data_IF_271847613376
#
_entry.id   IF_271847613376
#
_cell.length_a   1.000
_cell.length_b   1.000
_cell.length_c   1.000
_cell.angle_alpha   90.00
_cell.angle_beta   90.00
_cell.angle_gamma   90.00
#
_symmetry.space_group_name_H-M   'P 1'
#
loop_
_entity.id
_entity.type
_entity.pdbx_description
1 polymer ?
#
# COMPACT_ATOMS: atom_id res chain seq x y z
N UNK A 1 -20.09 -3.76 33.68
CA UNK A 1 -19.55 -2.35 32.53
C UNK A 1 -19.33 -3.92 31.14
N UNK A 2 -20.83 -3.46 30.47
CA UNK A 2 -20.60 -4.64 29.39
C UNK A 2 -19.59 -3.74 28.07
N UNK A 3 -19.02 -4.51 27.30
CA UNK A 3 -18.20 -4.46 26.22
C UNK A 3 -19.10 -4.25 25.15
N UNK A 4 -19.28 -2.98 24.55
CA UNK A 4 -20.64 -2.45 23.26
C UNK A 4 -19.40 -3.20 22.15
N UNK A 5 -20.17 -4.01 21.32
CA UNK A 5 -19.47 -5.02 20.47
C UNK A 5 -19.48 -3.83 19.13
N UNK A 6 -18.03 -3.44 18.21
CA UNK A 6 -17.79 -3.00 17.73
C UNK A 6 -19.10 -2.68 15.89
N UNK A 7 -20.09 -3.61 15.88
CA UNK A 7 -20.90 -3.56 15.02
C UNK A 7 -22.01 -2.61 15.54
N UNK A 8 -22.26 -1.96 17.07
CA UNK A 8 -23.46 -0.97 17.16
C UNK A 8 -22.83 0.44 16.59
N UNK A 9 -21.38 0.36 17.28
CA UNK A 9 -20.83 1.82 16.71
C UNK A 9 -21.11 2.66 15.11
N UNK A 10 -21.39 1.35 14.62
CA UNK A 10 -21.66 1.45 13.21
C UNK A 10 -23.18 2.06 12.35
N UNK A 11 -24.50 1.83 13.71
CA UNK A 11 -25.93 2.26 13.05
C UNK A 11 -25.98 3.85 13.27
N UNK A 12 -25.05 4.14 14.08
CA UNK A 12 -24.87 5.78 14.58
C UNK A 12 -25.20 7.26 14.02
N UNK A 13 -24.32 6.94 12.54
CA UNK A 13 -24.08 7.66 11.42
C UNK A 13 -24.89 7.89 10.19
N UNK A 14 -26.04 7.23 10.04
CA UNK A 14 -26.93 7.77 8.52
C UNK A 14 -27.56 9.21 9.17
N UNK A 15 -27.09 10.36 8.71
CA UNK A 15 -27.10 11.61 8.46
C UNK A 15 -29.15 11.45 7.64
N UNK A 16 -29.92 12.11 8.62
CA UNK A 16 -31.57 12.11 7.78
C UNK A 16 -31.36 13.31 6.40
N UNK A 17 -31.38 12.65 5.41
CA UNK A 17 -31.53 13.61 4.63
C UNK A 17 -33.10 14.84 4.80
N UNK A 18 -32.95 15.64 4.60
CA UNK A 18 -34.72 16.52 4.89
C UNK A 18 -34.90 16.84 3.59
N UNK A 19 -36.16 16.53 3.25
CA UNK A 19 -37.20 16.79 2.07
C UNK A 19 -37.51 18.10 2.19
N UNK A 20 -37.03 18.57 0.90
CA UNK A 20 -37.70 19.84 0.16
C UNK A 20 -38.54 19.71 -0.99
N UNK A 21 -39.43 20.22 -0.79
CA UNK A 21 -40.42 20.43 -2.05
C UNK A 21 -40.63 21.12 -3.36
N UNK A 22 -40.88 21.02 -4.16
CA UNK A 22 -40.37 21.10 -5.68
C UNK A 22 -40.70 22.41 -6.12
N UNK A 23 -40.28 22.99 -7.12
CA UNK A 23 -41.29 23.29 -8.47
C UNK A 23 -40.78 23.08 -10.01
N UNK A 24 -41.60 22.90 -10.63
CA UNK A 24 -41.97 22.54 -12.22
C UNK A 24 -40.65 23.01 -13.15
N UNK A 25 -40.49 22.49 -14.23
CA UNK A 25 -40.36 23.14 -15.53
C UNK A 25 -39.45 22.36 -16.55
N UNK A 26 -39.73 21.71 -17.27
CA UNK A 26 -38.88 21.12 -18.47
C UNK A 26 -38.14 21.52 -19.06
N UNK A 27 -36.87 21.25 -19.26
CA UNK A 27 -36.26 20.96 -20.50
C UNK A 27 -34.98 20.13 -21.14
N UNK A 28 -34.73 19.27 -21.22
CA UNK A 28 -33.96 18.45 -21.78
C UNK A 28 -32.61 18.65 -22.38
N UNK A 29 -31.36 18.93 -22.97
CA UNK A 29 -30.40 17.78 -23.44
C UNK A 29 -29.59 17.19 -22.47
N UNK A 30 -29.46 16.55 -23.43
CA UNK A 30 -28.29 15.15 -22.83
C UNK A 30 -26.95 15.23 -22.61
N UNK A 31 -26.63 15.42 -21.15
CA UNK A 31 -24.94 15.44 -20.79
C UNK A 31 -24.47 14.34 -19.96
N UNK A 32 -23.42 13.42 -20.33
CA UNK A 32 -23.66 12.07 -19.23
C UNK A 32 -22.64 11.76 -18.54
N UNK A 33 -22.93 12.63 -17.39
CA UNK A 33 -21.89 12.54 -16.80
C UNK A 33 -22.32 11.17 -15.51
N UNK A 34 -21.14 10.34 -15.29
CA UNK A 34 -20.77 9.44 -14.50
C UNK A 34 -19.54 9.95 -13.71
N UNK A 35 -19.67 10.71 -12.78
CA UNK A 35 -18.36 11.02 -11.76
C UNK A 35 -19.07 9.85 -10.47
N UNK A 36 -17.39 9.23 -10.36
CA UNK A 36 -17.31 8.88 -9.00
C UNK A 36 -18.09 7.43 -8.18
N UNK A 37 -17.65 6.17 -8.29
CA UNK A 37 -18.34 5.33 -7.73
C UNK A 37 -16.63 4.99 -6.98
N UNK A 38 -16.35 5.81 -5.75
CA UNK A 38 -15.78 5.30 -4.69
C UNK A 38 -16.36 3.40 -3.76
N UNK A 39 -16.55 2.67 -4.42
CA UNK A 39 -16.71 1.64 -3.89
C UNK A 39 -15.41 1.07 -3.05
N UNK A 40 -16.08 1.32 -1.53
CA UNK A 40 -14.82 0.49 -0.62
C UNK A 40 -15.21 -0.93 -0.55
N UNK A 41 -14.28 -1.38 -1.80
CA UNK A 41 -14.49 -3.22 -2.03
C UNK A 41 -13.90 -3.43 -1.14
N UNK A 42 -14.64 -4.32 -0.18
CA UNK A 42 -14.02 -5.16 1.13
C UNK A 42 -12.86 -6.33 0.69
N UNK A 43 -11.76 -5.74 0.76
CA UNK A 43 -11.21 -7.26 0.18
C UNK A 43 -10.91 -7.93 1.23
N UNK A 44 -10.76 -8.89 1.16
CA UNK A 44 -10.39 -10.55 2.11
C UNK A 44 -9.03 -10.31 2.76
N UNK A 45 -9.10 -10.42 3.58
CA UNK A 45 -8.21 -10.56 4.47
C UNK A 45 -7.90 -11.75 4.85
N UNK A 46 -6.71 -12.15 4.87
CA UNK A 46 -6.04 -13.73 4.44
C UNK A 46 -4.81 -13.92 5.35
N UNK A 47 -4.56 -15.14 6.03
CA UNK A 47 -3.37 -15.19 6.72
C UNK A 47 -2.33 -15.70 5.70
N UNK A 48 -0.87 -15.12 6.73
CA UNK A 48 0.48 -15.01 5.58
C UNK A 48 0.69 -16.26 5.33
N UNK A 49 1.38 -16.20 4.39
CA UNK A 49 1.60 -17.67 3.48
C UNK A 49 0.46 -17.86 2.31
N UNK A 50 -0.77 -17.24 3.14
CA UNK A 50 -2.23 -17.67 2.05
C UNK A 50 -2.31 -16.30 0.59
N UNK A 51 -1.52 -15.32 0.96
CA UNK A 51 -1.31 -14.59 -0.52
C UNK A 51 -0.88 -15.20 -2.07
N UNK A 52 -0.23 -15.73 -1.81
CA UNK A 52 0.43 -16.96 -2.90
C UNK A 52 -0.56 -17.68 -3.81
N UNK A 53 -0.71 -17.91 -4.84
CA UNK A 53 -1.41 -18.50 -6.21
C UNK A 53 -0.60 -19.74 -5.88
N UNK A 54 -1.78 -20.86 -6.05
CA UNK A 54 -0.79 -22.61 -6.31
C UNK A 54 -0.11 -22.79 -7.32
N UNK A 55 0.31 -22.03 -7.76
CA UNK A 55 1.70 -22.24 -9.33
C UNK A 55 2.90 -22.03 -9.33
N UNK A 56 3.74 -22.62 -10.50
CA UNK A 56 4.70 -22.67 -10.95
C UNK A 56 5.60 -20.95 -10.59
N UNK A 57 4.79 -19.70 -10.87
CA UNK A 57 4.77 -18.65 -11.07
C UNK A 57 4.38 -18.16 -9.90
N UNK A 58 5.09 -17.70 -8.69
CA UNK A 58 4.61 -17.38 -7.37
C UNK A 58 4.20 -16.20 -7.38
N UNK A 59 2.75 -15.82 -7.77
CA UNK A 59 1.55 -14.49 -7.55
C UNK A 59 0.98 -14.60 -6.76
N UNK A 60 1.04 -13.10 -6.78
CA UNK A 60 -0.33 -12.99 -5.38
C UNK A 60 -1.29 -13.00 -5.97
N UNK A 61 -2.66 -13.77 -4.70
CA UNK A 61 -3.67 -13.35 -5.65
C UNK A 61 -4.67 -12.10 -5.36
N UNK A 62 -5.77 -12.02 -6.47
CA UNK A 62 -5.92 -10.43 -6.83
C UNK A 62 -6.92 -10.22 -5.44
N UNK A 63 -7.11 -8.48 -4.79
CA UNK A 63 -8.33 -8.43 -4.45
C UNK A 63 -8.23 -8.79 -3.17
N UNK A 64 -7.05 -9.23 -2.54
CA UNK A 64 -7.02 -9.49 -1.28
C UNK A 64 -6.03 -8.36 -0.10
N UNK A 65 -6.42 -8.46 1.39
CA UNK A 65 -5.75 -7.94 2.52
C UNK A 65 -4.41 -8.78 3.13
N UNK A 66 -3.38 -8.52 3.46
CA UNK A 66 -2.53 -9.35 4.09
C UNK A 66 -1.53 -8.65 4.99
N UNK A 67 -0.67 -9.81 6.15
CA UNK A 67 0.20 -9.18 6.58
C UNK A 67 1.40 -10.32 6.23
N UNK A 68 2.67 -9.49 6.21
CA UNK A 68 3.82 -10.12 5.64
C UNK A 68 5.41 -9.20 6.42
N UNK A 69 6.50 -9.90 6.37
CA UNK A 69 7.42 -9.29 6.76
C UNK A 69 7.69 -10.20 8.56
N UNK A 70 8.59 -9.41 9.25
CA UNK A 70 8.83 -9.70 11.04
C UNK A 70 8.12 -8.95 11.61
N UNK A 71 7.50 -7.81 11.14
CA UNK A 71 6.56 -7.22 11.85
C UNK A 71 5.34 -7.12 11.50
N UNK A 72 4.21 -8.10 10.22
CA UNK A 72 3.46 -8.31 10.61
C UNK A 72 2.76 -6.91 9.60
N UNK A 73 3.42 -6.35 8.51
CA UNK A 73 2.94 -5.04 7.77
C UNK A 73 1.92 -4.82 6.77
N UNK A 74 1.47 -4.35 6.67
CA UNK A 74 -0.42 -4.58 5.73
C UNK A 74 0.09 -3.77 4.60
N UNK A 75 -0.77 -4.97 3.47
CA UNK A 75 -0.87 -4.78 2.36
C UNK A 75 -1.55 -5.57 1.43
N UNK A 76 -1.87 -4.57 0.63
CA UNK A 76 -2.77 -5.10 -0.36
C UNK A 76 -2.91 -5.26 -1.72
N UNK A 77 -3.23 -6.19 -2.54
CA UNK A 77 -3.46 -6.46 -3.92
C UNK A 77 -4.98 -5.84 -4.50
N UNK A 78 -4.29 -5.15 -5.94
CA UNK A 78 -5.55 -5.06 -7.06
C UNK A 78 -5.98 -6.27 -7.52
N UNK A 79 -7.27 -6.18 -8.72
CA UNK A 79 -7.53 -7.44 -9.22
C UNK A 79 -6.87 -7.94 -10.58
N UNK A 80 -5.42 -7.87 -10.61
CA UNK A 80 -4.95 -8.34 -11.28
C UNK A 80 -3.35 -9.51 -10.41
N UNK A 81 -3.55 -8.87 -8.87
CA UNK A 81 -2.68 -9.79 -7.91
C UNK A 81 -1.36 -8.68 -7.82
N UNK A 82 -1.30 -7.27 -8.10
CA UNK A 82 -0.38 -6.35 -8.11
C UNK A 82 -0.37 -5.75 -6.76
N UNK A 83 0.57 -5.78 -5.84
CA UNK A 83 0.49 -4.59 -4.89
C UNK A 83 0.59 -3.75 -5.31
N UNK A 84 -1.02 -3.03 -4.56
CA UNK A 84 -1.11 -1.27 -4.45
C UNK A 84 -1.34 -0.89 -3.28
N UNK A 85 -0.97 -1.05 -2.21
CA UNK A 85 -0.86 -1.11 -0.73
C UNK A 85 0.38 -1.09 -0.25
N UNK A 86 0.66 -0.74 0.83
CA UNK A 86 1.72 -1.22 2.08
C UNK A 86 1.67 0.04 2.99
N UNK A 87 1.49 -0.51 4.29
CA UNK A 87 0.38 0.39 5.30
C UNK A 87 1.20 0.15 6.58
N UNK A 88 1.71 0.78 7.62
CA UNK A 88 1.85 0.47 9.38
C UNK A 88 1.71 1.55 9.53
N UNK A 89 1.43 1.33 10.51
CA UNK A 89 1.18 2.41 12.32
C UNK A 89 2.22 2.49 12.97
N UNK A 90 3.38 1.08 12.70
CA UNK A 90 4.83 1.19 13.55
C UNK A 90 5.65 0.59 12.72
N UNK A 91 6.40 1.23 11.78
CA UNK A 91 7.38 0.82 11.46
C UNK A 91 8.89 0.58 12.43
N UNK A 92 9.24 -0.83 11.91
CA UNK A 92 10.58 -1.12 12.71
C UNK A 92 11.78 -1.21 12.51
N UNK A 93 13.15 -1.38 12.93
CA UNK A 93 13.85 -1.43 12.29
C UNK A 93 14.48 -3.39 13.03
N UNK A 94 14.67 -3.91 12.02
CA UNK A 94 15.31 -5.35 12.40
C UNK A 94 16.05 -5.33 13.16
N UNK A 95 16.39 -6.72 14.29
CA UNK A 95 17.54 -7.03 14.84
C UNK A 95 18.24 -7.71 14.38
N UNK A 96 17.86 -8.10 13.01
CA UNK A 96 18.87 -8.69 12.36
C UNK A 96 20.49 -8.45 12.18
N UNK A 97 21.36 -8.85 11.90
CA UNK A 97 22.59 -8.54 12.10
C UNK A 97 22.96 -8.58 9.62
N UNK A 98 22.61 -9.78 9.09
CA UNK A 98 22.64 -10.04 8.04
C UNK A 98 21.34 -9.53 7.14
N UNK A 99 21.24 -9.29 6.08
CA UNK A 99 20.87 -8.92 4.96
C UNK A 99 20.46 -10.22 4.23
N UNK A 100 18.29 -10.58 4.09
CA UNK A 100 18.33 -11.74 3.51
C UNK A 100 18.32 -11.60 2.03
N UNK A 101 18.40 -13.06 1.00
CA UNK A 101 18.59 -13.21 0.06
C UNK A 101 17.21 -12.86 -0.40
N UNK A 102 16.78 -12.06 -1.32
CA UNK A 102 15.45 -11.98 -1.91
C UNK A 102 15.12 -12.34 -3.35
N UNK A 103 13.93 -12.38 -3.64
CA UNK A 103 13.50 -13.08 -5.16
C UNK A 103 14.09 -11.97 -6.05
N UNK A 104 14.85 -12.31 -7.16
CA UNK A 104 15.14 -11.28 -7.99
C UNK A 104 14.12 -11.15 -9.22
N UNK A 105 13.58 -11.71 -9.44
CA UNK A 105 12.34 -12.04 -10.43
C UNK A 105 11.08 -10.79 -10.13
N UNK A 106 10.62 -9.62 -9.81
CA UNK A 106 9.44 -9.26 -10.09
C UNK A 106 8.66 -9.33 -10.99
N UNK A 107 7.46 -8.88 -11.00
CA UNK A 107 6.26 -9.19 -11.85
C UNK A 107 6.25 -7.79 -12.77
N UNK A 108 6.74 -7.92 -14.34
CA UNK A 108 7.00 -6.89 -15.27
C UNK A 108 8.58 -6.09 -15.02
N UNK A 109 9.06 -6.87 -14.72
CA UNK A 109 10.74 -6.66 -14.49
C UNK A 109 11.46 -6.19 -15.82
N UNK A 110 11.91 -5.04 -16.14
CA UNK A 110 12.28 -4.33 -17.51
C UNK A 110 13.94 -4.78 -16.82
N UNK A 111 14.67 -5.90 -17.29
CA UNK A 111 16.23 -6.36 -17.38
C UNK A 111 16.97 -4.84 -17.83
N UNK A 112 18.19 -5.01 -16.85
CA UNK A 112 18.87 -3.91 -17.01
C UNK A 112 18.52 -2.34 -16.82
N UNK A 113 16.88 -2.41 -16.38
CA UNK A 113 16.64 -0.95 -16.07
C UNK A 113 16.11 -0.80 -14.64
N UNK A 114 15.46 -2.19 -14.12
CA UNK A 114 14.53 -2.10 -12.98
C UNK A 114 15.66 -3.19 -11.74
N UNK A 115 15.24 -2.92 -10.74
CA UNK A 115 15.56 -3.76 -9.51
C UNK A 115 14.09 -4.24 -8.82
N UNK A 116 14.45 -5.57 -8.10
CA UNK A 116 13.59 -6.00 -7.16
C UNK A 116 13.67 -4.91 -6.00
N UNK A 117 12.68 -4.00 -5.56
CA UNK A 117 12.80 -2.68 -5.46
C UNK A 117 11.50 -3.47 -3.74
N UNK A 118 12.50 -3.09 -2.68
CA UNK A 118 11.27 -3.64 -1.55
C UNK A 118 10.62 -2.39 -1.18
N UNK A 119 8.89 -2.71 -0.97
CA UNK A 119 8.36 -1.49 -0.58
C UNK A 119 8.61 -1.39 1.14
N UNK A 120 8.60 -2.19 1.83
CA UNK A 120 9.70 -2.04 3.11
C UNK A 120 11.06 -2.90 3.16
N UNK A 121 12.08 -2.26 3.12
CA UNK A 121 13.44 -2.29 2.62
C UNK A 121 13.73 -3.52 3.83
N UNK A 122 14.98 -4.72 3.62
CA UNK A 122 14.99 -5.57 4.65
C UNK A 122 15.27 -4.90 5.92
N UNK A 123 16.13 -3.51 6.34
CA UNK A 123 16.13 -3.35 7.45
C UNK A 123 14.78 -2.95 8.59
N UNK A 124 13.98 -2.85 7.60
CA UNK A 124 12.90 -2.64 8.23
C UNK A 124 12.38 -4.13 8.32
N UNK A 125 12.92 -4.90 8.18
CA UNK A 125 12.02 -6.20 8.55
C UNK A 125 10.94 -7.07 7.51
N UNK A 126 11.22 -6.18 6.43
CA UNK A 126 10.17 -6.08 4.97
C UNK A 126 10.57 -7.80 4.20
N UNK A 127 9.34 -8.61 4.04
CA UNK A 127 9.53 -9.94 3.20
C UNK A 127 10.32 -9.95 1.83
N UNK A 128 11.31 -10.79 1.80
CA UNK A 128 12.57 -10.82 0.66
C UNK A 128 11.47 -11.57 -0.18
N UNK A 129 10.31 -11.99 -0.20
CA UNK A 129 9.30 -12.46 -1.21
C UNK A 129 9.06 -11.47 -2.55
N UNK A 130 7.62 -11.96 -3.59
CA UNK A 130 7.30 -11.16 -4.23
C UNK A 130 5.88 -10.27 -3.12
N UNK A 131 5.46 -10.70 -1.87
CA UNK A 131 5.18 -10.51 -1.45
C UNK A 131 5.09 -8.87 -1.18
N UNK A 132 6.31 -8.11 -1.32
CA UNK A 132 6.77 -6.66 -0.60
C UNK A 132 7.77 -6.49 -1.59
N UNK A 133 7.78 -7.11 -3.03
CA UNK A 133 8.82 -6.60 -3.94
C UNK A 133 8.15 -6.37 -5.26
N UNK A 134 8.66 -4.90 -5.62
CA UNK A 134 8.03 -4.28 -6.78
C UNK A 134 9.21 -4.36 -8.21
N UNK A 135 8.73 -4.41 -9.31
CA UNK A 135 9.79 -4.19 -10.51
C UNK A 135 9.91 -2.07 -10.52
N UNK A 136 11.05 -1.87 -9.83
CA UNK A 136 11.30 -0.45 -9.80
C UNK A 136 13.03 -0.38 -10.22
N UNK A 137 12.28 0.99 -10.49
CA UNK A 137 13.50 1.85 -11.54
C UNK A 137 14.80 1.87 -10.90
N UNK A 138 15.82 1.80 -11.13
CA UNK A 138 17.00 1.56 -10.79
C UNK A 138 17.24 2.94 -9.74
N UNK A 139 17.26 3.96 -10.66
CA UNK A 139 17.50 5.39 -9.85
C UNK A 139 16.35 5.50 -8.89
N UNK A 140 14.94 5.21 -9.11
CA UNK A 140 13.77 5.49 -8.26
C UNK A 140 14.07 4.57 -6.96
N UNK A 141 14.71 3.32 -6.93
CA UNK A 141 15.33 2.43 -6.34
C UNK A 141 16.19 2.66 -5.22
N UNK A 142 17.24 3.10 -5.74
CA UNK A 142 18.65 3.35 -5.30
C UNK A 142 18.65 4.92 -4.86
N UNK A 143 18.17 5.76 -5.20
CA UNK A 143 18.36 7.53 -4.84
C UNK A 143 17.16 7.95 -4.34
N UNK A 144 15.75 7.88 -4.74
CA UNK A 144 14.91 8.55 -4.42
C UNK A 144 14.05 8.17 -3.11
N UNK A 145 13.70 6.35 -3.40
CA UNK A 145 12.94 6.02 -2.33
C UNK A 145 13.90 5.48 -1.19
N UNK A 146 14.96 5.59 -1.86
CA UNK A 146 16.29 5.10 -0.26
C UNK A 146 16.67 6.21 0.77
N UNK A 147 16.19 7.56 -0.40
CA UNK A 147 16.47 8.58 1.04
C UNK A 147 15.26 8.98 1.54
N UNK A 148 14.04 8.71 1.38
CA UNK A 148 13.02 8.44 2.03
C UNK A 148 12.99 7.50 3.48
N UNK A 149 13.66 6.35 2.82
CA UNK A 149 14.12 4.92 3.92
C UNK A 149 14.95 5.76 4.82
N UNK A 150 15.82 6.18 4.66
CA UNK A 150 17.10 7.02 4.99
C UNK A 150 16.67 7.65 6.15
N UNK A 151 15.43 8.80 5.97
CA UNK A 151 14.59 9.08 7.18
C UNK A 151 13.99 8.69 7.80
N UNK A 152 13.24 7.93 8.04
CA UNK A 152 12.76 6.59 8.74
C UNK A 152 13.48 6.11 9.37
N UNK A 153 14.80 5.59 8.72
CA UNK A 153 15.91 5.08 9.59
C UNK A 153 16.71 5.55 10.11
N UNK A 154 17.07 7.08 10.12
CA UNK A 154 17.57 7.61 11.20
C UNK A 154 16.69 7.88 12.33
N UNK A 155 15.36 8.33 12.30
CA UNK A 155 14.35 9.04 13.00
C UNK A 155 14.03 7.59 14.19
N UNK A 156 14.30 6.29 13.54
CA UNK A 156 13.94 4.83 14.03
C UNK A 156 15.56 4.79 15.07
N UNK A 157 16.05 5.34 14.78
CA UNK A 157 17.44 5.11 15.55
C UNK A 157 17.83 5.94 17.04
N UNK A 158 17.12 7.42 16.38
CA UNK A 158 17.54 8.41 17.56
C UNK A 158 17.07 7.72 19.32
N UNK A 159 17.03 8.50 20.21
CA UNK A 159 16.94 8.20 21.59
C UNK A 159 16.11 9.35 22.13
N UNK A 160 15.30 9.05 22.75
CA UNK A 160 14.26 8.04 22.62
C UNK A 160 13.89 7.76 21.02
N UNK A 161 13.72 6.48 20.23
CA UNK A 161 13.30 6.40 19.50
C UNK A 161 11.91 7.03 18.39
N UNK A 162 12.13 7.47 17.60
CA UNK A 162 10.69 8.34 16.98
C UNK A 162 9.94 6.96 16.35
N UNK A 163 8.19 7.61 17.00
CA UNK A 163 7.54 6.99 15.65
C UNK A 163 6.93 7.02 14.54
N UNK A 164 7.27 6.22 13.75
CA UNK A 164 7.36 6.07 11.83
C UNK A 164 5.90 5.51 11.58
N UNK A 165 5.00 6.32 11.00
CA UNK A 165 4.14 5.50 9.87
C UNK A 165 4.53 5.49 8.80
N UNK A 166 3.91 4.96 8.16
CA UNK A 166 3.97 4.66 6.77
C UNK A 166 2.64 4.04 6.01
N UNK A 167 2.82 5.01 4.97
CA UNK A 167 0.98 4.67 3.57
C UNK A 167 1.55 4.50 2.45
N UNK A 168 2.16 3.61 1.70
CA UNK A 168 2.43 3.62 0.32
C UNK A 168 1.36 2.99 -0.99
N UNK A 169 0.93 4.38 -1.26
CA UNK A 169 0.27 3.74 -3.00
C UNK A 169 0.96 3.19 -4.16
N UNK A 170 0.38 2.45 -4.30
CA UNK A 170 1.54 2.13 -5.31
C UNK A 170 0.67 1.56 -6.60
N UNK A 171 0.59 2.97 -7.76
CA UNK A 171 0.39 2.51 -9.03
C UNK A 171 0.59 2.66 -10.53
N UNK A 172 -0.04 1.82 -10.79
CA UNK A 172 -0.34 1.13 -12.44
C UNK A 172 -0.74 1.66 -13.73
N UNK A 173 -0.15 1.74 -14.54
CA UNK A 173 -0.94 1.99 -15.84
C UNK A 173 -1.71 0.49 -16.93
N UNK A 174 -3.11 0.68 -16.71
CA UNK A 174 -3.58 0.01 -16.93
C UNK A 174 -3.68 -1.70 -16.81
N UNK A 175 -2.96 -2.92 -17.42
CA UNK A 175 -2.93 -3.74 -17.05
C UNK A 175 -1.01 -4.33 -16.79
N UNK A 176 -0.60 -3.24 -16.63
CA UNK A 176 1.23 -2.99 -16.75
C UNK A 176 0.90 -3.62 -15.42
N UNK A 177 2.20 -4.99 -14.99
CA UNK A 177 2.67 -5.38 -13.92
C UNK A 177 3.61 -4.48 -13.43
N UNK A 178 4.58 -3.48 -13.95
CA UNK A 178 5.46 -2.77 -13.43
C UNK A 178 4.70 -1.50 -13.27
N UNK A 179 5.24 -0.98 -11.51
CA UNK A 179 4.69 0.24 -11.75
C UNK A 179 4.76 1.64 -12.09
N UNK A 180 3.73 2.00 -12.32
CA UNK A 180 3.91 4.04 -13.15
C UNK A 180 4.82 4.50 -11.64
N UNK A 181 3.82 4.70 -10.84
CA UNK A 181 4.67 5.88 -10.16
C UNK A 181 4.35 5.17 -8.71
N UNK A 182 4.87 5.76 -7.24
CA UNK A 182 4.51 5.78 -5.90
C UNK A 182 4.48 7.39 -5.39
N UNK A 183 3.53 6.69 -4.46
CA UNK A 183 2.75 7.91 -3.40
C UNK A 183 3.02 7.39 -2.26
N UNK A 184 4.50 8.10 -1.95
CA UNK A 184 4.44 7.71 -0.07
C UNK A 184 4.61 8.95 0.72
N UNK A 185 3.11 8.63 1.75
CA UNK A 185 2.85 9.32 2.71
C UNK A 185 3.24 8.08 4.44
N UNK A 186 3.98 9.46 5.21
CA UNK A 186 4.36 9.11 6.73
C UNK A 186 4.54 10.30 7.40
N UNK A 187 4.38 9.53 8.71
CA UNK A 187 4.40 10.40 9.62
C UNK A 187 6.02 10.28 10.72
N UNK A 188 6.74 11.02 11.13
CA UNK A 188 7.36 10.91 12.40
C UNK A 188 7.14 11.94 13.36
N UNK A 189 6.58 11.08 14.76
CA UNK A 189 6.48 11.03 15.92
C UNK A 189 5.46 12.32 15.60
N UNK A 190 3.82 11.80 14.28
CA UNK A 190 2.63 12.60 13.88
C UNK A 190 2.57 13.77 13.25
N UNK A 191 4.42 13.95 12.96
CA UNK A 191 4.68 15.25 11.40
C UNK A 191 4.53 14.54 10.54
N UNK A 192 4.03 15.19 9.57
CA UNK A 192 3.66 14.64 8.14
C UNK A 192 4.53 14.96 7.16
N UNK A 193 5.41 13.79 6.61
CA UNK A 193 5.70 14.18 5.33
C UNK A 193 5.20 13.26 4.17
N UNK A 194 5.74 13.71 2.91
CA UNK A 194 5.31 13.21 1.59
C UNK A 194 6.64 12.70 0.50
N UNK A 195 6.35 11.76 -0.23
CA UNK A 195 7.51 12.08 -1.32
C UNK A 195 6.51 11.03 -2.97
N UNK A 196 6.71 11.61 -3.86
CA UNK A 196 5.99 10.85 -5.19
C UNK A 196 7.31 10.59 -5.99
N UNK A 197 7.35 9.27 -6.56
CA UNK A 197 8.57 9.29 -7.36
C UNK A 197 7.73 8.16 -8.29
N UNK A 198 7.77 8.88 -10.04
CA UNK A 198 7.76 8.58 -11.21
C UNK A 198 8.51 6.97 -11.52
N UNK A 199 7.92 5.91 -11.59
CA UNK A 199 8.73 5.08 -12.25
C UNK A 199 8.78 4.31 -13.95
N UNK A 200 9.32 5.47 -14.52
CA UNK A 200 9.12 5.45 -15.99
C UNK A 200 10.61 5.96 -16.31
#
# INVERSE_FOLDING_TARGET
MEKQTIKEAYQKFKVKDRKVEGVSGESVPKDTGKGISGVSEVKTFIDNGQQFTNGRKNRLKPDIRYKTGEYDYLYETDNLGRISKFETKNLQLTKRKDRLSHSKNTPGKVKGQDLAGHLAADRFGGSPKIDNLVSQLSDVNLKKYKKVEDKWAAALKETPPKKVTVDVAINYSANDMRPDKFIVNYTIDGKPGSAKFKNL
#
